data_IF_802497918532
#
_entry.id   IF_802497918532
#
_cell.length_a   1.000
_cell.length_b   1.000
_cell.length_c   1.000
_cell.angle_alpha   90.00
_cell.angle_beta   90.00
_cell.angle_gamma   90.00
#
_symmetry.space_group_name_H-M   'P 1'
#
loop_
_entity.id
_entity.type
_entity.pdbx_description
1 polymer ?
#
# COMPACT_ATOMS: atom_id res chain seq x y z
N UNK A 1 31.82 -26.15 -25.14
CA UNK A 1 30.70 -25.56 -24.88
C UNK A 1 29.06 -26.77 -24.82
N UNK A 2 28.40 -26.80 -23.43
CA UNK A 2 27.29 -26.88 -23.73
C UNK A 2 26.56 -26.70 -23.23
N UNK A 3 24.81 -26.43 -23.75
CA UNK A 3 23.72 -25.97 -23.13
C UNK A 3 22.89 -26.48 -22.29
N UNK A 4 22.86 -26.62 -20.90
CA UNK A 4 21.96 -26.97 -20.38
C UNK A 4 20.71 -26.38 -19.75
N UNK A 5 19.47 -27.32 -19.74
CA UNK A 5 18.25 -26.18 -19.42
C UNK A 5 17.99 -26.73 -17.99
N UNK A 6 18.43 -25.62 -17.09
CA UNK A 6 18.08 -26.21 -15.51
C UNK A 6 16.68 -25.49 -15.08
N UNK A 7 15.82 -26.50 -14.91
CA UNK A 7 14.51 -25.97 -14.35
C UNK A 7 14.71 -25.25 -13.13
N UNK A 8 14.06 -24.16 -12.86
CA UNK A 8 13.22 -23.66 -11.64
C UNK A 8 12.23 -23.96 -11.28
N UNK A 9 11.36 -24.81 -10.72
CA UNK A 9 10.46 -25.13 -10.36
C UNK A 9 10.09 -24.00 -8.63
N UNK A 10 9.42 -23.22 -9.40
CA UNK A 10 8.70 -21.58 -8.23
C UNK A 10 7.82 -22.72 -7.59
N UNK A 11 7.60 -22.86 -6.10
CA UNK A 11 6.63 -23.83 -5.25
C UNK A 11 5.32 -22.65 -5.34
N UNK A 12 3.87 -23.32 -5.20
CA UNK A 12 3.01 -22.71 -5.62
C UNK A 12 3.11 -21.29 -4.27
N UNK A 13 2.70 -20.09 -4.29
CA UNK A 13 2.81 -19.04 -3.26
C UNK A 13 4.27 -18.47 -2.97
N UNK A 14 4.70 -18.88 -4.12
CA UNK A 14 6.19 -18.40 -3.97
C UNK A 14 6.68 -17.59 -5.11
N UNK A 15 8.06 -16.59 -4.91
CA UNK A 15 8.17 -15.97 -6.18
C UNK A 15 9.56 -15.75 -6.33
N UNK A 16 10.32 -16.05 -7.70
CA UNK A 16 11.73 -15.97 -8.02
C UNK A 16 12.15 -15.09 -8.05
N UNK A 17 12.91 -14.33 -8.07
CA UNK A 17 13.98 -13.21 -8.67
C UNK A 17 15.59 -13.75 -9.24
N UNK A 18 15.39 -14.04 -10.09
CA UNK A 18 17.25 -14.45 -10.65
C UNK A 18 17.75 -13.34 -11.19
N UNK A 19 19.26 -13.16 -10.68
CA UNK A 19 20.00 -11.58 -11.42
C UNK A 19 21.54 -12.60 -11.62
N UNK A 20 22.47 -11.73 -12.01
CA UNK A 20 23.70 -11.72 -11.54
C UNK A 20 23.95 -10.37 -10.81
N UNK A 21 25.33 -10.74 -10.09
CA UNK A 21 25.91 -9.44 -9.00
C UNK A 21 27.26 -9.74 -8.89
N UNK A 22 27.64 -9.41 -8.16
CA UNK A 22 29.49 -9.72 -7.87
C UNK A 22 29.66 -9.43 -6.40
N UNK A 23 31.06 -9.52 -5.76
CA UNK A 23 31.45 -9.41 -4.40
C UNK A 23 30.65 -9.74 -3.23
N UNK A 24 31.29 -10.35 -2.10
CA UNK A 24 30.20 -11.18 -1.14
C UNK A 24 29.18 -10.21 -0.16
N UNK A 25 29.46 -9.30 -0.65
CA UNK A 25 28.87 -8.27 0.32
C UNK A 25 26.86 -8.18 -0.32
N UNK A 26 26.90 -8.74 -1.90
CA UNK A 26 25.78 -8.83 -2.35
C UNK A 26 24.84 -9.08 -1.19
N UNK A 27 25.13 -10.64 -0.12
CA UNK A 27 24.02 -11.23 0.55
C UNK A 27 23.52 -10.80 1.83
N UNK A 28 24.09 -9.83 2.41
CA UNK A 28 23.96 -9.00 3.33
C UNK A 28 22.82 -7.52 2.64
N UNK A 29 23.77 -7.01 1.64
CA UNK A 29 22.52 -5.74 0.71
C UNK A 29 21.43 -6.26 0.47
N UNK A 30 20.87 -7.22 -0.60
CA UNK A 30 19.88 -7.82 -0.67
C UNK A 30 19.23 -8.48 0.53
N UNK A 31 19.91 -8.55 2.13
CA UNK A 31 18.95 -9.21 2.83
C UNK A 31 18.05 -7.67 3.47
N UNK A 32 18.88 -6.66 3.67
CA UNK A 32 19.03 -5.83 4.32
C UNK A 32 17.54 -4.78 3.24
N UNK A 33 17.79 -4.84 2.01
CA UNK A 33 16.84 -4.39 1.48
C UNK A 33 15.51 -4.89 1.61
N UNK A 34 15.95 -6.46 1.53
CA UNK A 34 14.50 -7.36 1.22
C UNK A 34 13.58 -6.79 3.13
N UNK A 35 14.47 -7.04 3.86
CA UNK A 35 14.05 -7.03 5.24
C UNK A 35 13.68 -5.52 5.69
N UNK A 36 14.23 -4.22 4.83
CA UNK A 36 13.42 -3.16 4.79
C UNK A 36 12.41 -2.84 4.13
N UNK A 37 12.27 -3.63 2.79
CA UNK A 37 11.09 -3.57 2.10
C UNK A 37 9.55 -3.61 2.62
N UNK A 38 9.52 -4.37 3.95
CA UNK A 38 8.47 -4.98 4.14
C UNK A 38 8.65 -5.72 5.40
N UNK A 39 7.71 -5.01 6.85
CA UNK A 39 7.87 -5.97 7.83
C UNK A 39 7.50 -7.39 7.66
N UNK A 40 8.03 -8.19 8.44
CA UNK A 40 8.05 -9.75 8.41
C UNK A 40 8.09 -9.92 6.97
N UNK A 41 8.99 -9.53 6.15
CA UNK A 41 9.38 -10.32 4.98
C UNK A 41 9.70 -11.43 5.19
N UNK A 42 9.32 -12.33 4.09
CA UNK A 42 9.66 -13.40 4.27
C UNK A 42 10.10 -14.10 2.89
N UNK A 43 11.47 -14.46 2.85
CA UNK A 43 12.37 -14.57 1.80
C UNK A 43 13.50 -15.82 2.14
N UNK A 44 13.88 -16.00 0.93
CA UNK A 44 15.75 -16.89 0.96
C UNK A 44 16.54 -16.14 0.10
N UNK A 45 17.54 -15.99 0.16
CA UNK A 45 18.48 -15.74 -0.56
C UNK A 45 19.56 -16.58 -1.16
N UNK A 46 20.28 -16.69 -2.23
CA UNK A 46 21.23 -17.45 -2.37
C UNK A 46 22.07 -16.78 -3.42
N UNK A 47 23.87 -16.54 -3.57
CA UNK A 47 24.77 -16.29 -4.44
C UNK A 47 26.11 -17.06 -4.16
N UNK A 48 26.15 -17.70 -5.35
CA UNK A 48 27.37 -18.04 -5.63
C UNK A 48 28.43 -17.30 -6.07
N UNK A 49 29.63 -17.21 -5.06
CA UNK A 49 30.67 -17.08 -4.56
C UNK A 49 31.50 -17.24 -6.39
N UNK A 50 32.62 -16.71 -7.14
CA UNK A 50 32.98 -16.87 -8.16
C UNK A 50 34.25 -17.04 -7.73
N UNK A 51 34.81 -16.95 -6.61
CA UNK A 51 36.70 -17.02 -6.75
C UNK A 51 36.57 -17.40 -5.14
N UNK A 52 37.60 -17.52 -4.90
CA UNK A 52 38.55 -18.34 -3.98
C UNK A 52 37.67 -19.23 -3.33
N UNK A 53 36.58 -19.95 -2.23
CA UNK A 53 36.45 -20.99 -1.74
C UNK A 53 35.13 -21.23 -2.55
N UNK A 54 34.56 -20.69 -3.67
CA UNK A 54 33.47 -20.47 -4.84
C UNK A 54 32.29 -20.97 -3.91
N UNK A 55 32.09 -20.90 -2.90
CA UNK A 55 30.85 -21.72 -1.87
C UNK A 55 29.53 -20.80 -2.11
N UNK A 56 28.22 -21.34 -2.26
CA UNK A 56 27.48 -20.41 -2.60
C UNK A 56 26.66 -20.28 -0.85
N UNK A 57 26.79 -18.74 -0.99
CA UNK A 57 26.14 -18.03 0.05
C UNK A 57 24.88 -17.69 0.40
N UNK A 58 24.74 -17.62 1.49
CA UNK A 58 22.97 -17.72 1.53
C UNK A 58 22.41 -17.25 3.05
N UNK A 59 21.39 -16.44 3.15
CA UNK A 59 20.77 -15.74 4.05
C UNK A 59 19.03 -15.83 3.60
N UNK A 60 18.48 -15.22 5.02
CA UNK A 60 16.82 -15.01 4.36
C UNK A 60 15.84 -15.23 5.84
N UNK A 61 14.77 -14.54 5.93
CA UNK A 61 13.65 -14.80 6.81
C UNK A 61 13.09 -15.84 6.86
N UNK A 62 12.90 -16.58 6.30
CA UNK A 62 11.97 -17.70 5.71
C UNK A 62 12.69 -19.04 5.80
N UNK A 63 13.15 -20.28 6.49
CA UNK A 63 13.59 -21.28 6.10
C UNK A 63 13.35 -22.39 5.08
N UNK A 64 12.22 -22.00 4.58
CA UNK A 64 11.71 -22.73 3.17
C UNK A 64 12.11 -22.22 1.93
N UNK A 65 11.91 -20.50 2.06
CA UNK A 65 12.63 -19.81 1.06
C UNK A 65 13.88 -20.17 0.96
N UNK A 66 14.96 -19.91 1.84
CA UNK A 66 16.21 -20.17 1.73
C UNK A 66 16.99 -21.52 1.37
N UNK A 67 16.02 -22.79 1.71
CA UNK A 67 16.25 -23.88 0.87
C UNK A 67 16.11 -23.80 -0.72
N UNK A 68 14.91 -23.17 -1.25
CA UNK A 68 14.45 -23.53 -2.23
C UNK A 68 15.74 -22.44 -3.21
N UNK A 69 15.82 -21.42 -2.46
CA UNK A 69 17.23 -20.28 -3.43
C UNK A 69 18.17 -21.16 -2.98
N UNK A 70 18.65 -22.02 -2.32
CA UNK A 70 19.72 -22.56 -2.30
C UNK A 70 19.97 -23.68 -3.47
N UNK A 71 18.79 -24.21 -3.36
CA UNK A 71 18.67 -25.36 -4.62
C UNK A 71 18.96 -24.80 -5.74
N UNK A 72 18.18 -23.54 -6.22
CA UNK A 72 18.28 -23.21 -6.85
C UNK A 72 19.62 -22.88 -7.25
N UNK A 73 20.37 -22.01 -6.49
CA UNK A 73 21.90 -21.32 -6.56
C UNK A 73 22.66 -22.86 -7.10
N UNK A 74 22.47 -23.97 -6.10
CA UNK A 74 23.04 -25.32 -6.62
C UNK A 74 23.13 -26.18 -8.29
N UNK A 75 21.72 -25.85 -8.59
CA UNK A 75 21.54 -26.26 -9.87
C UNK A 75 22.51 -25.45 -10.98
N UNK A 76 22.05 -23.78 -10.90
CA UNK A 76 22.84 -23.09 -11.70
C UNK A 76 24.32 -22.86 -11.91
N UNK A 77 24.28 -23.45 -10.38
CA UNK A 77 26.21 -23.31 -10.22
C UNK A 77 26.82 -22.34 -11.24
N UNK A 78 26.29 -21.49 -11.92
CA UNK A 78 26.88 -20.39 -12.25
C UNK A 78 27.72 -19.06 -11.00
N UNK A 79 28.83 -18.68 -11.86
CA UNK A 79 29.53 -17.60 -11.22
C UNK A 79 29.16 -16.77 -10.94
N UNK A 80 28.95 -15.90 -9.85
CA UNK A 80 28.33 -14.98 -9.23
C UNK A 80 26.15 -14.47 -9.67
N UNK A 81 25.97 -15.59 -10.42
CA UNK A 81 24.42 -15.34 -9.94
C UNK A 81 23.62 -16.02 -8.49
N UNK A 82 22.93 -14.73 -8.13
CA UNK A 82 22.32 -14.76 -7.15
C UNK A 82 20.59 -14.91 -7.73
N UNK A 83 19.89 -15.68 -6.24
CA UNK A 83 18.66 -16.52 -6.43
C UNK A 83 17.72 -15.68 -4.68
N UNK A 84 16.53 -14.78 -5.69
CA UNK A 84 16.12 -14.57 -4.02
C UNK A 84 14.66 -15.34 -4.47
N UNK A 85 14.37 -15.92 -3.20
CA UNK A 85 12.74 -16.82 -3.16
C UNK A 85 11.90 -16.27 -2.19
N UNK A 86 10.90 -15.13 -2.81
CA UNK A 86 10.11 -14.43 -1.66
C UNK A 86 8.80 -15.49 -1.48
N UNK A 87 8.07 -15.05 -0.27
CA UNK A 87 6.72 -15.99 0.04
C UNK A 87 6.09 -14.96 0.77
N UNK A 88 4.58 -14.93 0.10
CA UNK A 88 3.40 -13.78 0.67
C UNK A 88 4.04 -12.01 0.00
N UNK A 89 4.44 -12.06 -1.05
CA UNK A 89 5.01 -10.85 -1.39
C UNK A 89 5.40 -10.85 -2.80
N UNK A 90 5.31 -10.10 -3.53
CA UNK A 90 5.40 -9.97 -5.03
C UNK A 90 6.92 -9.58 -5.51
N UNK A 91 7.36 -10.12 -6.64
CA UNK A 91 8.63 -9.17 -7.25
C UNK A 91 8.70 -8.05 -7.33
N UNK A 92 7.34 -6.51 -7.33
CA UNK A 92 6.70 -5.56 -8.21
C UNK A 92 7.39 -4.83 -6.60
N UNK A 93 7.18 -5.55 -5.41
CA UNK A 93 7.38 -4.81 -4.15
C UNK A 93 8.99 -4.55 -3.94
N UNK A 94 10.15 -4.98 -4.35
CA UNK A 94 11.25 -5.35 -4.20
C UNK A 94 12.39 -4.86 -5.17
N UNK A 95 12.25 -5.10 -6.33
CA UNK A 95 12.75 -5.99 -8.02
C UNK A 95 13.62 -3.98 -7.83
N UNK A 96 12.94 -3.12 -7.90
CA UNK A 96 13.78 -1.71 -8.13
C UNK A 96 14.32 -1.27 -7.48
N UNK A 97 14.09 -1.95 -5.58
CA UNK A 97 15.51 -1.31 -4.95
C UNK A 97 16.67 -2.36 -5.03
N UNK A 98 16.54 -3.80 -5.49
CA UNK A 98 17.44 -4.97 -6.11
C UNK A 98 18.17 -4.54 -6.86
N UNK A 99 17.38 -3.47 -8.14
CA UNK A 99 18.27 -3.06 -9.25
C UNK A 99 18.97 -2.03 -8.86
N UNK A 100 18.97 -1.19 -8.08
CA UNK A 100 19.42 0.25 -7.36
C UNK A 100 20.86 -0.53 -6.12
N UNK A 101 21.01 -1.87 -5.99
CA UNK A 101 22.04 -1.96 -5.10
C UNK A 101 23.55 -2.03 -6.35
N UNK A 102 24.40 -1.53 -6.03
CA UNK A 102 25.71 -1.34 -6.59
C UNK A 102 26.25 -2.54 -6.84
N UNK A 103 25.91 -3.56 -6.31
CA UNK A 103 26.62 -4.97 -6.46
C UNK A 103 25.89 -5.62 -7.74
N UNK A 104 24.41 -5.38 -7.61
CA UNK A 104 23.69 -5.70 -8.86
C UNK A 104 23.91 -5.57 -10.29
N UNK A 105 24.47 -6.27 -10.87
CA UNK A 105 25.08 -5.94 -12.41
C UNK A 105 23.53 -6.21 -12.89
N UNK A 106 22.83 -6.62 -13.21
CA UNK A 106 21.40 -6.92 -13.50
C UNK A 106 21.05 -8.51 -13.29
N UNK A 107 19.25 -7.95 -13.77
CA UNK A 107 17.94 -9.23 -13.33
C UNK A 107 17.69 -9.54 -14.77
N UNK A 108 17.53 -11.26 -14.67
CA UNK A 108 17.39 -11.87 -15.89
C UNK A 108 15.83 -12.15 -15.99
N UNK A 109 14.91 -12.83 -14.37
CA UNK A 109 13.59 -12.35 -14.45
C UNK A 109 13.13 -12.73 -12.98
N UNK A 110 11.52 -11.77 -13.13
CA UNK A 110 10.95 -11.72 -11.48
C UNK A 110 9.58 -12.55 -11.82
N UNK A 111 9.17 -13.54 -11.54
CA UNK A 111 8.06 -14.14 -11.52
C UNK A 111 7.74 -15.21 -10.48
N UNK A 112 6.85 -15.63 -10.24
CA UNK A 112 5.84 -17.21 -10.41
C UNK A 112 5.82 -18.10 -10.74
N UNK A 113 6.18 -18.22 -12.21
CA UNK A 113 5.61 -19.51 -13.49
C UNK A 113 7.17 -20.17 -13.03
N UNK A 114 7.11 -21.41 -13.65
CA UNK A 114 8.13 -21.96 -14.15
C UNK A 114 8.89 -21.55 -15.13
N UNK A 115 10.46 -21.68 -14.75
CA UNK A 115 11.14 -21.18 -15.07
C UNK A 115 12.41 -22.04 -15.66
N UNK A 116 13.19 -22.22 -17.03
CA UNK A 116 14.30 -22.78 -17.23
C UNK A 116 15.30 -21.63 -17.40
N UNK A 117 16.07 -21.81 -16.94
CA UNK A 117 17.76 -21.12 -17.03
C UNK A 117 18.68 -21.60 -18.06
N UNK A 118 18.87 -20.91 -19.26
CA UNK A 118 19.82 -22.01 -20.28
C UNK A 118 21.34 -21.41 -19.80
N UNK A 119 21.61 -22.37 -19.35
CA UNK A 119 23.46 -22.55 -18.63
C UNK A 119 24.26 -23.01 -19.54
N UNK A 120 25.28 -22.16 -20.29
CA UNK A 120 26.86 -22.55 -20.83
C UNK A 120 27.57 -23.05 -20.51
N UNK A 121 27.53 -24.13 -20.02
CA UNK A 121 28.96 -25.07 -19.64
C UNK A 121 29.80 -24.94 -20.32
N UNK A 122 31.12 -24.51 -19.68
CA UNK A 122 32.49 -24.70 -20.72
C UNK A 122 33.66 -25.51 -19.88
N UNK A 123 33.34 -26.47 -18.53
CA UNK A 123 34.15 -27.15 -18.11
C UNK A 123 34.77 -26.48 -16.74
N UNK A 124 35.69 -25.60 -16.57
CA UNK A 124 35.71 -24.69 -15.81
C UNK A 124 34.61 -23.72 -15.33
N UNK A 125 33.93 -23.14 -16.62
CA UNK A 125 33.03 -22.52 -15.45
C UNK A 125 31.31 -22.61 -16.23
N UNK A 126 30.63 -21.82 -15.43
CA UNK A 126 29.01 -21.69 -15.85
C UNK A 126 28.79 -20.35 -15.89
N UNK A 127 27.58 -20.15 -17.06
CA UNK A 127 27.31 -19.09 -17.21
C UNK A 127 25.73 -18.58 -18.06
N UNK A 128 24.63 -18.01 -16.89
CA UNK A 128 23.51 -18.21 -17.56
C UNK A 128 23.18 -17.05 -18.91
N UNK A 129 23.29 -17.70 -20.26
CA UNK A 129 22.78 -17.54 -21.09
C UNK A 129 21.46 -16.60 -21.33
N UNK A 130 20.41 -16.93 -20.34
CA UNK A 130 19.12 -16.16 -20.99
C UNK A 130 18.13 -17.43 -19.79
N UNK A 131 16.66 -17.34 -19.71
CA UNK A 131 15.78 -17.38 -19.71
C UNK A 131 14.39 -17.84 -20.33
N UNK A 132 14.02 -18.76 -19.93
CA UNK A 132 12.65 -19.12 -20.84
C UNK A 132 11.34 -19.00 -19.24
N UNK A 133 11.17 -17.64 -19.32
CA UNK A 133 9.79 -17.79 -18.01
C UNK A 133 8.18 -18.20 -18.80
N UNK A 134 7.76 -18.87 -18.23
CA UNK A 134 6.44 -19.92 -18.42
C UNK A 134 6.45 -20.24 -19.62
N UNK A 135 5.56 -19.69 -20.32
CA UNK A 135 5.25 -20.80 -22.12
C UNK A 135 5.12 -19.88 -22.95
N UNK A 136 5.18 -20.02 -24.70
CA UNK A 136 5.23 -19.24 -25.50
C UNK A 136 3.72 -18.54 -25.08
N UNK A 137 3.84 -17.47 -26.36
CA UNK A 137 1.96 -16.84 -26.52
C UNK A 137 1.37 -17.62 -27.66
N UNK A 138 0.32 -17.41 -27.59
CA UNK A 138 -0.63 -18.25 -28.12
C UNK A 138 -1.40 -17.67 -29.25
N UNK A 139 -1.14 -16.07 -29.25
CA UNK A 139 -2.08 -15.38 -30.18
C UNK A 139 -1.98 -13.59 -29.54
N UNK A 140 -2.28 -12.88 -30.43
CA UNK A 140 -2.88 -11.19 -30.10
C UNK A 140 -3.89 -11.41 -29.15
N UNK A 141 -3.70 -10.66 -27.95
CA UNK A 141 -5.29 -10.54 -27.11
C UNK A 141 -6.28 -9.48 -28.44
N UNK A 142 -7.58 -10.20 -27.90
CA UNK A 142 -8.82 -9.44 -28.56
C UNK A 142 -8.94 -8.03 -27.63
N UNK A 143 -10.47 -7.27 -28.31
CA UNK A 143 -11.25 -6.86 -27.35
C UNK A 143 -11.93 -7.06 -26.12
N UNK A 144 -12.16 -8.72 -25.91
CA UNK A 144 -12.65 -8.80 -24.54
C UNK A 144 -11.45 -9.42 -24.01
N UNK A 145 -10.15 -10.17 -24.28
CA UNK A 145 -9.30 -10.18 -23.35
C UNK A 145 -8.54 -8.98 -23.07
N UNK A 146 -8.83 -7.75 -23.62
CA UNK A 146 -8.30 -6.55 -22.64
C UNK A 146 -9.19 -5.89 -22.04
N UNK A 147 -10.13 -6.12 -22.20
CA UNK A 147 -11.83 -5.79 -21.13
C UNK A 147 -11.32 -6.70 -19.67
N UNK A 148 -10.93 -7.84 -20.23
CA UNK A 148 -10.84 -8.99 -19.35
C UNK A 148 -9.89 -8.38 -18.17
N UNK A 149 -8.40 -8.20 -18.64
CA UNK A 149 -7.20 -7.81 -18.21
C UNK A 149 -7.64 -6.85 -17.33
N UNK A 150 -7.82 -5.27 -18.13
CA UNK A 150 -8.57 -4.09 -17.38
C UNK A 150 -9.32 -4.67 -16.49
N UNK A 151 -10.61 -5.33 -15.91
CA UNK A 151 -11.13 -5.74 -15.16
C UNK A 151 -10.77 -6.81 -14.19
N UNK A 152 -9.63 -7.37 -14.53
CA UNK A 152 -8.69 -8.24 -13.59
C UNK A 152 -8.13 -7.14 -12.75
N UNK A 153 -7.29 -6.56 -13.37
CA UNK A 153 -6.53 -5.51 -12.64
C UNK A 153 -7.38 -4.46 -11.61
N UNK A 154 -7.88 -3.93 -12.29
CA UNK A 154 -9.02 -2.99 -11.78
C UNK A 154 -9.48 -3.98 -10.39
N UNK A 155 -9.86 -5.22 -10.65
CA UNK A 155 -10.57 -6.26 -9.83
C UNK A 155 -9.24 -6.35 -8.04
N UNK A 156 -8.46 -6.46 -8.47
CA UNK A 156 -7.10 -6.48 -8.10
C UNK A 156 -6.68 -4.50 -7.21
N UNK A 157 -7.72 -3.75 -7.83
CA UNK A 157 -6.86 -2.38 -7.22
C UNK A 157 -8.92 -1.90 -7.14
N UNK A 158 -9.21 -2.65 -6.93
CA UNK A 158 -11.05 -1.99 -7.23
C UNK A 158 -11.49 -2.65 -5.29
N UNK A 159 -11.31 -1.88 -4.68
CA UNK A 159 -12.71 -1.02 -3.90
C UNK A 159 -12.26 0.41 -4.11
N UNK A 160 -12.94 0.86 -4.69
CA UNK A 160 -12.87 2.90 -4.79
C UNK A 160 -12.65 3.49 -5.94
N UNK A 161 -13.59 3.27 -7.14
CA UNK A 161 -13.26 4.48 -8.02
C UNK A 161 -14.65 5.03 -8.49
N UNK A 162 -14.04 6.67 -8.45
CA UNK A 162 -15.03 7.42 -9.23
C UNK A 162 -14.98 8.19 -10.56
N UNK A 163 -15.90 8.88 -11.37
CA UNK A 163 -15.13 9.92 -12.10
C UNK A 163 -15.07 10.94 -12.04
N UNK A 164 -13.28 11.55 -12.60
CA UNK A 164 -12.64 12.63 -12.14
C UNK A 164 -13.28 13.47 -11.64
N UNK A 165 -13.20 14.97 -11.23
CA UNK A 165 -13.44 16.54 -10.69
C UNK A 165 -12.91 16.98 -12.14
N UNK A 166 -11.31 16.71 -12.56
CA UNK A 166 -10.54 17.08 -13.51
C UNK A 166 -10.48 16.09 -15.11
N UNK A 167 -10.62 16.69 -15.93
CA UNK A 167 -10.48 16.59 -16.80
C UNK A 167 -11.52 15.33 -17.57
N UNK A 168 -11.71 15.26 -18.99
CA UNK A 168 -12.90 14.10 -19.28
C UNK A 168 -12.19 12.96 -20.02
N UNK A 169 -12.85 12.06 -19.06
CA UNK A 169 -12.64 10.39 -19.12
C UNK A 169 -11.97 10.06 -18.09
N UNK A 170 -11.20 10.68 -17.25
CA UNK A 170 -10.45 10.61 -16.40
C UNK A 170 -11.27 9.70 -15.04
N UNK A 171 -10.60 9.09 -14.16
CA UNK A 171 -11.35 8.51 -12.88
C UNK A 171 -10.62 8.86 -12.21
N UNK A 172 -11.28 9.09 -10.68
CA UNK A 172 -10.11 9.25 -9.09
C UNK A 172 -10.58 8.51 -8.32
N UNK A 173 -9.94 7.84 -7.35
CA UNK A 173 -10.38 7.32 -6.50
C UNK A 173 -11.22 7.84 -5.07
N UNK A 174 -11.97 7.00 -4.45
CA UNK A 174 -12.51 7.80 -3.13
C UNK A 174 -11.60 8.38 -2.35
N UNK A 175 -10.19 8.05 -2.26
CA UNK A 175 -9.35 8.65 -1.51
C UNK A 175 -9.33 10.03 -2.12
N UNK A 176 -9.14 10.17 -3.30
CA UNK A 176 -8.64 11.14 -4.16
C UNK A 176 -9.57 12.30 -4.18
N UNK A 177 -11.00 12.05 -4.44
CA UNK A 177 -11.97 12.93 -3.82
C UNK A 177 -11.55 12.89 -2.55
N UNK A 178 -11.56 12.79 -1.58
CA UNK A 178 -11.69 13.07 -0.14
C UNK A 178 -10.09 14.01 -0.01
N UNK A 179 -9.25 13.96 -0.64
CA UNK A 179 -8.08 14.66 -0.61
C UNK A 179 -8.20 16.35 -1.55
N UNK A 180 -8.84 15.93 -2.46
CA UNK A 180 -9.51 16.54 -2.99
C UNK A 180 -9.96 17.56 -2.66
N UNK A 181 -11.25 17.59 -1.19
CA UNK A 181 -11.74 18.50 -0.93
C UNK A 181 -10.36 18.84 0.98
N UNK A 182 -9.83 18.41 1.44
CA UNK A 182 -9.17 18.05 2.73
C UNK A 182 -8.01 19.08 2.69
N UNK A 183 -7.34 19.11 1.23
CA UNK A 183 -6.26 20.04 0.76
C UNK A 183 -6.04 21.16 0.79
N UNK A 184 -7.83 21.97 0.50
CA UNK A 184 -7.72 23.27 0.76
C UNK A 184 -7.94 23.86 1.56
N UNK A 185 -8.02 23.04 3.11
CA UNK A 185 -8.56 23.91 4.15
C UNK A 185 -7.96 23.34 5.56
N UNK A 186 -6.98 22.10 5.13
CA UNK A 186 -5.98 21.21 6.49
C UNK A 186 -4.05 21.89 6.06
N UNK A 187 -3.77 22.12 6.78
CA UNK A 187 -2.44 22.52 7.28
C UNK A 187 -1.48 21.59 6.58
N UNK A 188 -2.14 20.36 7.18
CA UNK A 188 -0.95 18.84 7.13
C UNK A 188 -1.98 17.86 7.07
N UNK A 189 -2.03 16.89 6.17
CA UNK A 189 -2.58 16.14 6.07
C UNK A 189 -1.91 14.60 6.06
N UNK A 190 -2.58 13.74 7.10
CA UNK A 190 -1.90 12.34 7.26
C UNK A 190 -2.56 11.29 6.51
N UNK A 191 -2.21 10.29 5.73
CA UNK A 191 -3.49 8.80 5.55
C UNK A 191 -2.69 7.72 6.06
N UNK A 192 -3.18 7.51 6.73
CA UNK A 192 -2.79 6.42 7.13
C UNK A 192 -3.45 4.88 6.73
N UNK A 193 -2.49 3.89 6.56
CA UNK A 193 -2.83 2.72 5.57
C UNK A 193 -2.46 1.71 6.59
N UNK A 194 -3.31 0.90 6.43
CA UNK A 194 -3.12 -0.91 7.02
C UNK A 194 -1.95 -1.39 6.31
N UNK A 195 -1.22 -1.38 5.02
CA UNK A 195 -0.43 -2.23 4.98
C UNK A 195 0.55 -0.82 3.36
N UNK A 196 1.32 -1.15 3.45
CA UNK A 196 2.36 -0.15 2.31
C UNK A 196 1.25 0.09 0.87
N UNK A 197 0.83 1.15 0.65
CA UNK A 197 -0.07 1.58 -0.27
C UNK A 197 0.61 1.25 -1.92
N UNK A 198 2.02 1.35 -2.06
CA UNK A 198 2.76 0.65 -3.14
C UNK A 198 2.97 2.25 -3.72
N UNK A 199 3.69 2.21 -4.56
CA UNK A 199 4.17 3.50 -5.78
C UNK A 199 2.68 4.29 -6.18
N UNK A 200 2.20 3.54 -7.28
CA UNK A 200 1.39 4.15 -7.99
C UNK A 200 0.11 4.78 -6.70
N UNK A 201 -0.19 4.61 -5.27
CA UNK A 201 -1.06 5.24 -5.09
C UNK A 201 -0.37 6.06 -4.29
N UNK A 202 0.68 5.91 -3.91
CA UNK A 202 1.93 7.43 -3.58
C UNK A 202 2.14 7.88 -4.78
N UNK A 203 1.92 7.90 -5.67
CA UNK A 203 2.31 8.78 -6.90
C UNK A 203 0.99 9.88 -6.93
N UNK A 204 -0.28 9.06 -6.59
CA UNK A 204 -1.35 9.48 -6.81
C UNK A 204 -2.03 11.09 -6.05
N UNK A 205 -1.50 10.58 -4.91
CA UNK A 205 -1.80 11.56 -3.89
C UNK A 205 -0.48 12.45 -3.19
N UNK A 206 0.75 12.21 -4.02
CA UNK A 206 2.10 13.17 -3.80
C UNK A 206 1.05 14.92 -3.72
N UNK A 207 0.44 14.64 -4.96
CA UNK A 207 0.18 16.17 -5.51
C UNK A 207 -0.53 17.05 -4.34
N UNK A 208 -1.18 16.04 -3.37
CA UNK A 208 -2.10 16.72 -2.27
C UNK A 208 -1.09 17.04 -0.90
N UNK A 209 0.79 17.05 -1.09
CA UNK A 209 0.90 16.80 0.04
C UNK A 209 0.90 16.05 1.17
N UNK A 210 0.46 14.92 0.94
CA UNK A 210 0.46 13.86 1.95
C UNK A 210 1.43 13.12 3.04
N UNK A 211 1.48 13.37 3.93
CA UNK A 211 2.20 12.24 4.53
C UNK A 211 1.89 11.17 5.02
N UNK A 212 2.26 9.87 4.39
CA UNK A 212 2.06 8.67 4.27
C UNK A 212 2.12 7.86 6.31
N UNK A 213 1.49 7.08 6.67
CA UNK A 213 1.64 6.58 7.90
C UNK A 213 1.09 5.29 7.45
N UNK A 214 1.93 3.89 8.29
CA UNK A 214 1.56 2.87 8.40
C UNK A 214 1.37 1.87 9.15
N UNK A 215 0.15 2.07 9.49
CA UNK A 215 -0.04 1.16 11.00
C UNK A 215 -0.23 -0.47 10.57
N UNK A 216 0.95 -0.63 11.09
CA UNK A 216 1.68 -2.27 10.87
C UNK A 216 0.91 -3.19 11.82
N UNK A 217 0.12 -2.91 12.75
CA UNK A 217 0.06 -3.09 14.38
C UNK A 217 -1.63 -3.71 13.94
N UNK A 218 -2.18 -3.79 13.16
CA UNK A 218 -3.54 -4.49 12.90
C UNK A 218 -4.55 -3.86 13.68
N UNK A 219 -4.09 -2.77 13.84
CA UNK A 219 -5.02 -2.33 15.01
C UNK A 219 -6.40 -1.95 14.96
N UNK A 220 -7.23 -1.72 15.59
CA UNK A 220 -8.58 -0.94 15.80
C UNK A 220 -8.31 0.25 15.40
N UNK A 221 -9.81 0.23 14.46
CA UNK A 221 -9.84 1.76 13.96
C UNK A 221 -9.41 2.85 15.07
N UNK A 222 -9.49 2.82 16.69
CA UNK A 222 -9.12 3.86 17.04
C UNK A 222 -7.29 3.70 17.55
N UNK A 223 -6.47 2.86 17.38
CA UNK A 223 -5.50 2.83 17.54
C UNK A 223 -5.08 3.23 16.06
N UNK A 224 -5.28 3.21 15.20
CA UNK A 224 -5.04 4.02 13.71
C UNK A 224 -5.01 5.56 13.67
N UNK A 225 -6.31 6.06 14.28
CA UNK A 225 -6.13 7.39 14.51
C UNK A 225 -5.33 7.91 15.42
N UNK A 226 -5.23 7.21 16.92
CA UNK A 226 -3.98 7.24 17.78
C UNK A 226 -2.89 7.81 17.07
N UNK A 227 -2.21 6.77 16.38
CA UNK A 227 -0.95 6.51 15.27
C UNK A 227 -0.63 7.63 14.75
N UNK A 228 -1.77 8.22 13.29
CA UNK A 228 -1.71 9.19 12.77
C UNK A 228 -1.60 10.96 14.09
N UNK A 229 -2.68 10.63 14.78
CA UNK A 229 -2.42 11.96 15.96
C UNK A 229 -0.85 11.56 17.06
N UNK A 230 0.13 10.60 17.12
CA UNK A 230 1.38 10.33 17.35
C UNK A 230 2.30 11.35 16.36
N UNK A 231 1.90 11.60 14.91
CA UNK A 231 2.99 11.73 13.73
C UNK A 231 2.44 13.23 13.55
N UNK A 232 1.48 14.00 14.17
CA UNK A 232 1.50 15.37 13.95
C UNK A 232 1.83 16.18 14.89
N UNK A 233 2.30 17.47 14.32
CA UNK A 233 2.74 18.48 16.08
C UNK A 233 1.15 19.42 15.87
N UNK A 234 0.57 19.21 14.85
CA UNK A 234 -0.75 19.77 15.14
C UNK A 234 -1.61 19.76 16.48
N UNK A 235 -2.23 21.00 16.78
CA UNK A 235 -2.92 20.25 18.24
C UNK A 235 -3.73 20.46 17.90
N UNK A 236 -5.04 20.74 16.88
CA UNK A 236 -6.40 19.85 16.69
C UNK A 236 -6.54 19.34 15.20
N UNK A 237 -6.82 18.27 15.30
CA UNK A 237 -6.78 17.15 14.03
C UNK A 237 -8.30 16.71 13.95
N UNK A 238 -8.45 17.13 12.63
CA UNK A 238 -9.99 15.97 11.96
C UNK A 238 -9.74 14.71 11.67
N UNK A 239 -10.58 14.35 12.09
CA UNK A 239 -10.79 12.82 11.46
C UNK A 239 -11.94 12.24 10.04
N UNK A 240 -11.30 11.96 9.07
CA UNK A 240 -11.94 11.43 8.24
C UNK A 240 -11.61 10.40 7.80
N UNK A 241 -13.39 10.17 7.09
CA UNK A 241 -12.99 8.53 6.62
C UNK A 241 -12.70 8.79 5.08
N UNK A 242 -11.91 8.06 4.30
CA UNK A 242 -11.75 7.59 2.95
C UNK A 242 -12.32 7.22 2.19
N UNK A 243 -13.88 6.85 2.85
CA UNK A 243 -15.04 6.05 2.14
C UNK A 243 -16.19 7.02 1.90
N UNK A 244 -15.93 8.53 2.37
CA UNK A 244 -16.57 9.56 2.54
C UNK A 244 -16.05 10.86 1.19
N UNK A 245 -16.63 10.40 -0.23
CA UNK A 245 -15.84 10.88 -1.13
C UNK A 245 -16.47 12.52 -1.86
N UNK A 246 -17.78 12.76 -0.86
CA UNK A 246 -18.31 14.37 -1.28
C UNK A 246 -17.93 15.24 0.00
N UNK A 247 -17.22 15.02 0.71
CA UNK A 247 -17.31 15.78 2.03
C UNK A 247 -16.63 17.43 1.33
N UNK A 248 -17.51 18.47 2.08
CA UNK A 248 -17.54 19.27 1.53
C UNK A 248 -16.23 20.84 2.43
N UNK A 249 -15.42 21.20 1.85
CA UNK A 249 -14.16 22.16 2.45
C UNK A 249 -14.86 23.28 3.65
N UNK A 250 -15.87 23.61 3.44
CA UNK A 250 -16.97 24.51 4.20
C UNK A 250 -16.72 23.53 5.40
N UNK A 251 -17.62 22.52 5.35
CA UNK A 251 -18.27 21.64 6.47
C UNK A 251 -16.88 20.95 7.29
N UNK A 252 -15.54 21.05 6.63
CA UNK A 252 -14.52 20.82 7.10
C UNK A 252 -14.12 21.84 8.13
N UNK A 253 -13.95 23.00 7.31
CA UNK A 253 -14.08 24.34 8.33
C UNK A 253 -14.58 24.67 9.53
N UNK A 254 -15.79 24.31 9.29
CA UNK A 254 -16.82 24.37 10.30
C UNK A 254 -16.39 23.50 11.25
N UNK A 255 -16.10 22.50 11.30
CA UNK A 255 -15.21 21.27 12.36
C UNK A 255 -14.25 21.89 13.03
N UNK A 256 -13.24 22.44 12.81
CA UNK A 256 -12.22 23.22 13.01
C UNK A 256 -12.46 24.44 13.81
N UNK A 257 -13.51 25.27 13.41
CA UNK A 257 -13.44 25.96 14.31
C UNK A 257 -14.27 25.68 15.44
N UNK A 258 -15.34 24.76 15.25
CA UNK A 258 -15.75 24.51 16.17
C UNK A 258 -15.67 23.48 17.66
N UNK A 259 -14.29 23.20 17.42
CA UNK A 259 -12.91 22.26 18.05
C UNK A 259 -12.06 23.28 19.00
N UNK A 260 -12.23 24.46 18.97
CA UNK A 260 -11.26 25.72 19.03
C UNK A 260 -11.81 25.91 20.63
N UNK A 261 -11.48 25.54 21.77
CA UNK A 261 -11.38 25.76 22.92
C UNK A 261 -12.28 24.30 23.73
N UNK A 262 -12.21 23.24 23.00
CA UNK A 262 -12.93 22.12 23.00
C UNK A 262 -12.01 20.69 22.94
N UNK A 263 -12.32 19.54 24.21
CA UNK A 263 -11.91 18.63 23.88
C UNK A 263 -12.15 18.01 22.39
N UNK A 264 -13.37 18.34 22.20
CA UNK A 264 -13.38 17.51 20.73
C UNK A 264 -14.95 18.68 19.61
N UNK A 265 -15.20 18.46 18.52
CA UNK A 265 -16.56 18.95 18.01
C UNK A 265 -16.52 17.99 17.28
N UNK A 266 -17.92 17.21 17.74
CA UNK A 266 -18.64 15.91 16.92
C UNK A 266 -19.81 16.10 16.16
N UNK A 267 -20.15 16.31 15.10
CA UNK A 267 -21.48 16.06 14.12
C UNK A 267 -22.73 15.49 15.32
N UNK A 268 -23.49 16.29 15.28
CA UNK A 268 -24.74 15.46 16.27
C UNK A 268 -26.33 15.71 15.73
N UNK A 269 -27.12 14.40 15.09
CA UNK A 269 -28.33 14.44 14.21
C UNK A 269 -29.07 14.72 15.17
N UNK A 270 -30.46 15.54 14.72
CA UNK A 270 -31.59 15.52 15.95
C UNK A 270 -32.16 14.35 16.57
N UNK A 271 -31.42 13.37 15.70
CA UNK A 271 -31.65 11.56 16.25
C UNK A 271 -30.89 11.48 17.59
N UNK A 272 -29.57 12.45 17.98
CA UNK A 272 -28.77 12.18 19.33
C UNK A 272 -27.68 11.34 18.70
N UNK A 273 -27.89 10.65 17.50
CA UNK A 273 -27.02 10.02 16.98
C UNK A 273 -25.25 10.45 16.39
N UNK A 274 -24.11 10.64 16.86
CA UNK A 274 -23.36 11.13 16.52
C UNK A 274 -22.16 11.00 15.48
N UNK A 275 -21.90 11.64 14.32
CA UNK A 275 -20.74 11.13 13.44
C UNK A 275 -18.72 10.98 14.07
N UNK A 276 -18.54 10.31 14.94
CA UNK A 276 -17.14 10.66 15.14
C UNK A 276 -16.11 10.30 14.46
N UNK A 277 -16.37 9.72 13.05
CA UNK A 277 -15.39 10.05 11.68
C UNK A 277 -15.53 10.98 11.06
N UNK A 278 -16.30 11.76 11.15
CA UNK A 278 -16.24 12.95 11.13
C UNK A 278 -16.15 14.11 11.83
N UNK A 279 -14.97 14.31 12.76
CA UNK A 279 -15.25 14.96 13.58
C UNK A 279 -13.74 15.59 13.91
N UNK A 280 -13.43 16.50 14.93
CA UNK A 280 -12.57 17.23 14.90
C UNK A 280 -11.74 17.19 16.77
N UNK A 281 -10.55 17.13 16.62
CA UNK A 281 -10.54 16.44 18.15
C UNK A 281 -9.39 17.25 18.70
N UNK A 282 -9.35 17.90 19.64
CA UNK A 282 -8.09 18.33 20.20
C UNK A 282 -7.17 17.27 20.70
N UNK A 283 -5.64 17.11 20.09
CA UNK A 283 -4.79 16.02 19.89
C UNK A 283 -4.39 15.03 21.46
N UNK A 284 -4.18 16.58 22.36
CA UNK A 284 -3.30 16.05 23.84
C UNK A 284 -4.80 15.20 24.22
N UNK A 285 -5.86 16.20 24.50
CA UNK A 285 -6.87 15.33 24.77
C UNK A 285 -7.45 14.21 24.65
N UNK A 286 -7.64 13.39 22.92
CA UNK A 286 -7.89 13.00 22.65
C UNK A 286 -6.77 11.90 22.81
N UNK A 287 -5.68 11.56 23.11
CA UNK A 287 -4.37 10.28 23.33
C UNK A 287 -4.59 10.42 24.80
N UNK A 288 -4.93 11.27 25.48
CA UNK A 288 -4.91 10.76 26.93
C UNK A 288 -6.09 9.97 27.48
N UNK A 289 -7.26 10.30 26.90
CA UNK A 289 -8.74 9.43 26.76
C UNK A 289 -8.45 8.23 26.25
N UNK A 290 -7.62 8.04 24.88
CA UNK A 290 -7.13 7.38 24.10
C UNK A 290 -6.50 6.01 25.15
N UNK A 291 -5.74 6.25 25.33
CA UNK A 291 -4.34 5.88 26.71
C UNK A 291 -5.13 4.68 27.98
N UNK A 292 -6.21 5.63 28.60
CA UNK A 292 -7.20 5.10 29.38
C UNK A 292 -8.28 4.42 29.18
N UNK A 293 -8.45 3.98 27.61
CA UNK A 293 -9.63 3.36 27.15
C UNK A 293 -9.82 1.79 27.30
N UNK A 294 -10.36 1.09 28.35
CA UNK A 294 -10.12 -0.69 27.64
C UNK A 294 -11.29 -0.84 26.69
N UNK A 295 -11.72 -0.01 25.96
CA UNK A 295 -12.97 -0.19 24.78
C UNK A 295 -12.38 0.46 23.63
N UNK A 296 -11.89 -0.34 22.19
CA UNK A 296 -11.38 0.13 21.48
C UNK A 296 -12.40 0.67 20.56
N UNK A 297 -13.00 1.50 21.02
CA UNK A 297 -14.59 2.02 20.09
C UNK A 297 -14.89 3.53 20.03
N UNK A 298 -14.71 4.08 19.26
CA UNK A 298 -14.31 5.97 19.12
C UNK A 298 -15.59 6.03 19.78
N UNK A 299 -16.89 5.88 19.28
CA UNK A 299 -17.75 6.45 20.44
C UNK A 299 -17.63 6.83 21.58
N UNK A 300 -16.95 5.37 22.73
CA UNK A 300 -16.63 5.31 23.86
C UNK A 300 -16.29 6.40 24.46
N UNK A 301 -15.10 6.71 23.22
CA UNK A 301 -14.43 7.33 23.60
C UNK A 301 -14.59 9.13 23.93
N UNK A 302 -15.73 9.28 22.74
CA UNK A 302 -15.83 10.80 22.81
C UNK A 302 -16.81 11.01 24.41
N UNK A 303 -17.43 9.88 24.82
CA UNK A 303 -18.29 9.84 26.03
C UNK A 303 -17.34 10.27 27.32
N UNK A 304 -15.69 9.94 26.84
CA UNK A 304 -15.14 9.83 27.91
C UNK A 304 -14.67 11.64 28.43
N UNK A 305 -14.74 12.18 27.19
CA UNK A 305 -14.41 13.36 26.90
C UNK A 305 -14.91 14.68 27.51
N UNK A 306 -14.61 15.39 28.58
CA UNK A 306 -14.90 16.76 29.63
C UNK A 306 -15.64 17.77 28.76
N UNK A 307 -15.40 18.39 27.16
CA UNK A 307 -15.96 19.21 27.24
C UNK A 307 -15.93 19.05 25.40
N UNK A 308 -17.10 18.32 24.58
CA UNK A 308 -17.48 18.38 23.52
C UNK A 308 -18.49 19.19 23.28
N UNK A 309 -18.08 19.92 21.85
CA UNK A 309 -19.28 20.41 21.27
C UNK A 309 -19.46 19.80 20.23
N UNK A 310 -21.25 19.24 20.71
CA UNK A 310 -21.99 18.90 19.53
C UNK A 310 -22.53 20.06 18.48
N UNK A 311 -22.05 19.53 17.22
CA UNK A 311 -22.08 20.58 16.28
C UNK A 311 -23.67 20.05 15.64
N UNK A 312 -24.41 20.76 15.83
CA UNK A 312 -26.08 20.49 15.37
C UNK A 312 -26.20 20.50 13.74
N UNK A 313 -25.91 19.00 13.00
CA UNK A 313 -26.34 18.65 11.57
C UNK A 313 -27.04 19.59 11.14
N UNK A 314 -28.47 20.32 11.40
CA UNK A 314 -29.30 20.62 10.56
C UNK A 314 -29.23 21.87 10.55
N UNK A 315 -28.82 22.54 12.04
CA UNK A 315 -28.39 23.61 12.03
C UNK A 315 -27.47 24.38 11.63
N UNK A 316 -26.38 23.41 11.49
CA UNK A 316 -24.86 24.28 11.42
C UNK A 316 -24.26 23.59 10.56
N UNK A 317 -24.52 22.55 9.93
CA UNK A 317 -23.60 21.75 8.91
C UNK A 317 -24.72 22.23 7.38
N UNK A 318 -25.50 21.47 7.51
CA UNK A 318 -26.74 21.42 6.16
C UNK A 318 -26.44 22.96 5.72
N UNK A 319 -26.83 24.20 6.24
CA UNK A 319 -26.65 25.38 5.68
C UNK A 319 -25.51 25.49 4.45
N UNK A 320 -24.38 24.85 4.84
CA UNK A 320 -23.17 24.53 4.26
C UNK A 320 -22.75 23.59 3.48
N UNK A 321 -23.79 22.37 3.06
CA UNK A 321 -23.40 21.27 2.53
C UNK A 321 -25.47 20.53 2.80
N UNK A 322 -26.52 21.45 1.46
CA UNK A 322 -27.88 21.54 1.53
C UNK A 322 -28.28 19.46 1.34
N UNK A 323 -27.37 19.39 0.70
CA UNK A 323 -27.71 17.69 0.23
C UNK A 323 -27.10 16.61 1.74
N UNK A 324 -26.27 17.21 2.70
CA UNK A 324 -25.34 16.49 3.33
C UNK A 324 -24.55 15.50 2.95
N UNK A 325 -24.12 15.83 1.34
CA UNK A 325 -23.10 14.82 0.89
C UNK A 325 -21.94 14.46 1.65
N UNK A 326 -21.82 14.76 2.30
CA UNK A 326 -20.41 15.10 3.34
C UNK A 326 -20.36 14.01 4.68
N UNK A 327 -21.68 13.79 4.53
CA UNK A 327 -22.19 12.49 5.84
C UNK A 327 -22.30 11.34 5.00
N UNK A 328 -22.48 11.18 3.39
CA UNK A 328 -22.35 10.51 2.41
C UNK A 328 -21.45 9.07 2.67
N UNK A 329 -21.41 7.67 2.74
CA UNK A 329 -20.28 7.26 3.14
C UNK A 329 -20.70 5.99 1.95
N UNK A 330 -19.42 5.61 1.19
CA UNK A 330 -19.45 3.97 0.45
C UNK A 330 -18.54 2.95 1.22
N UNK A 331 -19.85 2.19 1.36
CA UNK A 331 -19.46 0.53 2.17
C UNK A 331 -19.81 -0.41 1.16
N UNK A 332 -20.43 -0.27 -0.32
CA UNK A 332 -20.62 -1.35 -0.90
C UNK A 332 -20.57 -0.81 -2.27
N UNK A 333 -21.07 -2.38 -3.49
CA UNK A 333 -21.39 -1.50 -4.31
C UNK A 333 -22.37 -0.69 -5.18
N UNK A 334 -23.33 -1.06 -4.43
CA UNK A 334 -24.32 -0.15 -4.35
C UNK A 334 -24.57 1.20 -3.84
N UNK A 335 -23.56 1.52 -2.95
CA UNK A 335 -23.47 2.68 -2.24
C UNK A 335 -22.34 3.32 -3.43
N UNK A 336 -21.35 2.50 -3.88
CA UNK A 336 -20.49 2.69 -5.58
C UNK A 336 -21.43 3.23 -6.10
N UNK A 337 -22.55 2.73 -6.98
CA UNK A 337 -23.05 3.48 -7.96
C UNK A 337 -23.83 4.73 -7.40
N UNK A 338 -24.44 4.32 -6.29
CA UNK A 338 -25.11 5.75 -6.34
C UNK A 338 -23.80 7.21 -6.59
N UNK A 339 -22.86 7.00 -5.87
CA UNK A 339 -21.26 7.95 -5.33
C UNK A 339 -21.46 7.92 -7.16
N UNK A 340 -20.86 7.54 -8.03
CA UNK A 340 -20.87 7.83 -9.11
C UNK A 340 -22.28 8.28 -10.27
N UNK A 341 -23.18 8.57 -9.61
CA UNK A 341 -24.47 8.72 -10.27
C UNK A 341 -24.14 10.45 -9.95
N UNK A 342 -24.05 10.74 -8.36
CA UNK A 342 -23.91 12.07 -7.89
C UNK A 342 -22.62 12.98 -8.56
N UNK A 343 -21.16 11.90 -8.60
CA UNK A 343 -20.00 12.58 -9.10
C UNK A 343 -20.43 12.88 -10.46
N UNK A 344 -21.37 12.38 -11.43
CA UNK A 344 -21.53 13.07 -12.79
C UNK A 344 -22.84 13.99 -12.62
N UNK A 345 -23.63 14.37 -11.81
CA UNK A 345 -24.83 15.18 -11.74
C UNK A 345 -24.74 16.21 -11.05
N UNK A 346 -22.87 16.33 -10.28
CA UNK A 346 -22.21 17.87 -10.29
C UNK A 346 -21.62 18.42 -11.18
N UNK A 347 -21.77 19.53 -11.47
CA UNK A 347 -21.18 20.56 -12.34
C UNK A 347 -20.15 20.75 -11.85
N UNK A 348 -18.83 20.66 -13.35
CA UNK A 348 -17.55 20.71 -13.02
C UNK A 348 -16.63 21.64 -12.18
#
# INVERSE_FOLDING_TARGET
MKIDEVELAVPEGYQLILGQSHFIKTVEDLYETLASSMPGAKFGIAFCESSGKALIRYDGTDAESVKVAKEFARRLSAGHAFVVILHGSYPINVLNRIKLLDEVAGVYCATANKVVSLVADIGEGRGILGVVDGVKSKGLEGASDKKDRREFLRKIMENSLLPSRFGEKATSTLLQYVLDSVWTVADEILVIFDEDPGLPLIETIAPFGVKVAIDRGGGSLLSRIVAGFKATHAENCLVVPSSAPFIKPNVIFQLFESVRGFDAAVPRWRSGKIEPLLAAYNKKVFLRAAARSKKKVLSSLVDKLSAVSYVDVERFLKPLDPELYSFFRVKDERDLRKARRIAQSRPR
#
